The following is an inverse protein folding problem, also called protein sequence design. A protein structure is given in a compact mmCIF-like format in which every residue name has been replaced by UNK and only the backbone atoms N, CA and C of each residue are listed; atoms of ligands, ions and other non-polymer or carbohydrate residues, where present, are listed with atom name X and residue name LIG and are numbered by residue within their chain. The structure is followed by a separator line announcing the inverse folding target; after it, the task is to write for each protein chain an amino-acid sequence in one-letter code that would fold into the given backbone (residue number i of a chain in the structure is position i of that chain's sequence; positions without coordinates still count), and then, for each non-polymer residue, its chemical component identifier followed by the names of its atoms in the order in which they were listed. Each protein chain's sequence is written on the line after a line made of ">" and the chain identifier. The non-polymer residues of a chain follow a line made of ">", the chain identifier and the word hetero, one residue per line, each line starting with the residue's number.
data_IF_663403285436
#
_entry.id   IF_663403285436
#
_cell.length_a   1.000
_cell.length_b   1.000
_cell.length_c   1.000
_cell.angle_alpha   90.00
_cell.angle_beta   90.00
_cell.angle_gamma   90.00
#
_symmetry.space_group_name_H-M   'P 1'
#
loop_
_entity.id
_entity.type
_entity.pdbx_description
1 polymer ?
#
# COMPACT_ATOMS: atom_id res chain seq x y z
N UNK A 1 21.10 30.69 -7.55
CA UNK A 1 20.61 30.10 -8.39
C UNK A 1 20.22 28.74 -8.55
N UNK A 2 18.86 28.09 -7.81
CA UNK A 2 19.07 26.54 -7.78
C UNK A 2 18.87 25.77 -9.07
N UNK A 3 20.04 25.61 -9.58
CA UNK A 3 20.64 24.58 -10.90
C UNK A 3 19.48 24.32 -12.02
N UNK A 4 19.38 24.66 -12.58
CA UNK A 4 18.46 24.05 -13.90
C UNK A 4 18.59 22.33 -14.11
N UNK A 5 20.26 21.87 -14.01
CA UNK A 5 20.76 20.96 -14.06
C UNK A 5 20.49 20.05 -13.34
N UNK A 6 19.91 20.19 -12.28
CA UNK A 6 19.56 18.99 -10.98
C UNK A 6 18.88 18.70 -10.89
N UNK A 7 17.39 18.84 -11.90
CA UNK A 7 16.11 17.92 -12.22
C UNK A 7 16.48 16.98 -13.40
N UNK A 8 17.52 18.16 -14.64
CA UNK A 8 18.10 16.61 -15.69
C UNK A 8 18.89 15.84 -14.51
N UNK A 9 19.99 15.71 -13.62
CA UNK A 9 20.69 14.93 -13.08
C UNK A 9 19.86 14.15 -12.63
N UNK A 10 18.64 14.33 -12.16
CA UNK A 10 17.87 13.40 -11.32
C UNK A 10 17.48 12.48 -12.69
N UNK A 11 16.63 13.06 -13.51
CA UNK A 11 15.82 12.21 -14.53
C UNK A 11 17.11 11.18 -15.36
N UNK A 12 18.03 11.69 -15.21
CA UNK A 12 19.15 11.18 -16.13
C UNK A 12 19.30 9.65 -15.14
N UNK A 13 19.50 10.20 -13.48
CA UNK A 13 19.42 8.85 -12.58
C UNK A 13 18.53 7.77 -12.79
N UNK A 14 17.37 8.47 -13.00
CA UNK A 14 16.25 7.79 -12.85
C UNK A 14 15.34 6.93 -13.83
N UNK A 15 15.52 7.61 -14.74
CA UNK A 15 15.25 7.12 -16.13
C UNK A 15 15.34 5.23 -16.14
N UNK A 16 17.15 5.06 -16.00
CA UNK A 16 17.30 3.87 -16.56
C UNK A 16 16.91 2.55 -15.53
N UNK A 17 17.12 3.12 -14.16
CA UNK A 17 16.41 2.43 -13.15
C UNK A 17 15.14 1.97 -13.27
N UNK A 18 14.51 3.27 -13.86
CA UNK A 18 12.84 2.97 -13.67
C UNK A 18 12.45 1.71 -14.79
N UNK A 19 13.58 2.32 -16.05
CA UNK A 19 13.11 0.89 -17.18
C UNK A 19 13.69 -0.31 -16.64
N UNK A 20 14.85 -0.56 -15.86
CA UNK A 20 15.38 -1.70 -15.38
C UNK A 20 14.24 -2.38 -14.44
N UNK A 21 13.36 -1.54 -13.07
CA UNK A 21 12.73 -1.88 -12.58
C UNK A 21 11.05 -2.65 -13.15
N UNK A 22 10.90 -1.34 -14.37
CA UNK A 22 9.99 -2.03 -14.97
C UNK A 22 9.99 -3.21 -15.56
N UNK A 23 11.12 -4.15 -16.54
CA UNK A 23 11.22 -5.24 -16.41
C UNK A 23 11.28 -5.91 -15.94
N UNK A 24 11.89 -6.16 -14.52
CA UNK A 24 11.48 -6.85 -13.20
C UNK A 24 11.00 -6.95 -12.53
N UNK A 25 9.45 -6.34 -12.97
CA UNK A 25 8.26 -6.48 -12.34
C UNK A 25 7.57 -7.35 -13.00
N UNK A 26 6.89 -8.90 -12.42
CA UNK A 26 6.05 -9.60 -12.77
C UNK A 26 4.79 -8.79 -13.60
N UNK A 27 4.08 -9.43 -14.40
CA UNK A 27 2.81 -9.25 -15.17
C UNK A 27 1.69 -8.67 -14.37
N UNK A 28 1.63 -9.51 -12.93
CA UNK A 28 0.43 -8.76 -12.14
C UNK A 28 1.17 -7.81 -11.21
N UNK A 29 2.75 -7.29 -11.04
CA UNK A 29 3.23 -6.50 -10.26
C UNK A 29 2.82 -5.27 -10.27
N UNK A 30 3.13 -4.54 -9.26
CA UNK A 30 2.70 -2.52 -8.93
C UNK A 30 3.99 -2.71 -8.20
N UNK A 31 4.31 -1.08 -8.67
CA UNK A 31 5.50 -0.01 -8.50
C UNK A 31 4.95 1.04 -7.48
N UNK A 32 5.45 1.12 -6.18
CA UNK A 32 4.95 2.38 -5.34
C UNK A 32 6.43 3.22 -5.44
N UNK A 33 6.55 4.53 -5.58
CA UNK A 33 7.24 5.30 -5.55
C UNK A 33 7.22 6.45 -4.90
N UNK A 34 7.52 6.72 -3.45
CA UNK A 34 7.21 7.44 -3.18
C UNK A 34 8.47 9.27 -3.54
N UNK A 35 7.87 10.35 -3.13
CA UNK A 35 8.67 11.52 -4.07
C UNK A 35 7.60 12.99 -3.46
N UNK A 36 8.34 13.91 -3.07
CA UNK A 36 7.81 15.10 -2.94
C UNK A 36 7.77 16.19 -3.46
N UNK A 37 7.03 17.19 -3.68
CA UNK A 37 6.32 18.20 -4.52
C UNK A 37 7.69 18.52 -5.70
N UNK A 38 9.31 18.26 -5.45
CA UNK A 38 9.97 18.63 -6.15
C UNK A 38 10.43 17.65 -7.29
N UNK A 39 10.21 16.75 -7.36
CA UNK A 39 10.11 16.11 -8.56
C UNK A 39 8.77 14.91 -8.63
N UNK A 40 7.90 15.47 -8.63
CA UNK A 40 6.79 14.56 -8.65
C UNK A 40 6.13 14.81 -10.32
N UNK A 41 5.86 15.65 -10.16
CA UNK A 41 6.03 15.84 -11.80
C UNK A 41 6.73 15.45 -12.57
N UNK A 42 8.05 15.34 -13.26
CA UNK A 42 8.99 14.55 -13.33
C UNK A 42 8.88 13.26 -12.98
N UNK A 43 8.41 12.66 -12.38
CA UNK A 43 8.51 11.25 -12.21
C UNK A 43 7.64 10.61 -13.02
N UNK A 44 6.06 11.62 -12.56
CA UNK A 44 5.20 11.45 -13.48
C UNK A 44 4.81 11.23 -14.61
N UNK A 45 5.67 12.15 -15.18
CA UNK A 45 5.94 12.04 -16.81
C UNK A 45 6.68 11.19 -17.20
N UNK A 46 7.91 10.69 -16.45
CA UNK A 46 8.86 9.84 -16.82
C UNK A 46 8.25 7.91 -16.68
N UNK A 47 7.53 7.89 -16.07
CA UNK A 47 6.36 6.78 -15.51
C UNK A 47 5.51 6.55 -16.15
N UNK A 48 4.95 7.55 -17.10
CA UNK A 48 4.03 7.57 -18.02
C UNK A 48 4.60 7.10 -19.53
N UNK A 49 5.55 7.40 -19.55
CA UNK A 49 6.59 7.53 -20.70
C UNK A 49 6.39 5.75 -20.72
N UNK A 50 7.37 5.24 -19.78
CA UNK A 50 8.52 3.63 -19.13
C UNK A 50 7.47 2.55 -18.86
N UNK A 51 6.14 2.99 -17.88
CA UNK A 51 5.15 1.87 -18.00
C UNK A 51 3.78 2.30 -18.79
N UNK A 52 3.35 3.49 -19.23
CA UNK A 52 2.24 3.65 -19.65
C UNK A 52 1.21 4.42 -19.40
N UNK A 53 0.72 5.86 -19.82
CA UNK A 53 0.04 6.35 -19.07
C UNK A 53 -1.52 5.32 -18.64
N UNK A 54 -2.07 4.08 -19.31
CA UNK A 54 -2.83 3.33 -19.01
C UNK A 54 -3.00 2.60 -17.75
N UNK A 55 -1.37 2.44 -17.47
CA UNK A 55 -1.05 1.96 -16.42
C UNK A 55 -0.77 2.16 -14.90
N UNK A 56 -0.80 3.80 -15.08
CA UNK A 56 -0.99 4.93 -14.07
C UNK A 56 -2.46 3.76 -12.46
N UNK A 57 -1.79 3.44 -11.73
CA UNK A 57 -3.15 3.05 -10.38
C UNK A 57 -3.42 4.56 -10.06
N UNK A 58 -2.84 4.94 -9.23
CA UNK A 58 -2.54 6.08 -8.41
C UNK A 58 -1.95 6.66 -7.93
N UNK A 59 -2.04 8.09 -7.33
CA UNK A 59 -1.22 8.77 -6.58
C UNK A 59 -1.64 9.24 -5.36
N UNK A 60 -0.98 8.36 -4.38
CA UNK A 60 -1.41 8.64 -3.03
C UNK A 60 -1.00 9.64 -2.04
N UNK A 61 -1.97 10.22 -1.42
CA UNK A 61 -1.55 11.56 -0.70
C UNK A 61 -0.78 11.09 0.64
N UNK A 62 0.18 10.80 1.37
CA UNK A 62 0.48 10.44 1.91
C UNK A 62 0.88 11.60 3.33
N UNK A 63 -0.34 11.78 4.74
CA UNK A 63 0.19 13.05 5.36
C UNK A 63 1.35 12.37 6.20
N UNK A 64 2.49 13.04 6.19
CA UNK A 64 3.87 12.63 6.85
C UNK A 64 4.11 13.92 7.91
N UNK A 65 2.78 14.56 8.36
CA UNK A 65 3.12 15.63 9.50
C UNK A 65 2.20 15.29 10.23
N UNK A 66 2.03 16.20 11.64
CA UNK A 66 0.60 16.08 12.70
C UNK A 66 0.42 17.42 12.89
N UNK A 67 1.55 18.69 12.72
CA UNK A 67 1.45 19.86 13.07
C UNK A 67 2.13 20.86 11.58
N UNK A 68 1.72 22.10 11.67
CA UNK A 68 2.38 22.85 10.47
C UNK A 68 3.80 23.19 11.17
N UNK A 69 5.14 23.86 10.62
CA UNK A 69 6.65 24.15 10.96
C UNK A 69 6.07 25.54 10.88
N UNK A 70 6.13 25.77 12.13
CA UNK A 70 5.73 27.78 12.28
C UNK A 70 7.10 28.46 11.95
N UNK A 71 8.04 27.95 11.63
CA UNK A 71 9.24 29.19 10.69
C UNK A 71 8.61 29.29 9.30
N UNK A 72 7.68 28.68 8.58
CA UNK A 72 7.01 28.79 7.08
C UNK A 72 5.42 29.16 7.45
N UNK A 73 5.70 29.98 6.22
CA UNK A 73 4.08 30.86 6.11
C UNK A 73 3.10 29.59 5.30
N UNK A 74 4.31 29.08 4.62
CA UNK A 74 3.07 27.32 4.15
C UNK A 74 3.72 26.67 4.09
N UNK A 75 3.67 25.60 5.05
CA UNK A 75 4.18 24.75 5.84
C UNK A 75 3.47 23.17 5.08
N UNK A 76 4.36 22.27 3.92
CA UNK A 76 4.34 21.21 3.47
C UNK A 76 4.07 20.04 4.73
N UNK A 77 2.82 19.05 4.27
CA UNK A 77 2.25 18.31 5.47
C UNK A 77 2.26 16.71 4.88
N UNK A 78 2.40 16.72 3.64
CA UNK A 78 2.17 15.99 2.55
C UNK A 78 3.76 15.36 2.09
N UNK A 79 3.71 14.41 1.71
CA UNK A 79 4.12 13.83 0.51
C UNK A 79 3.03 12.80 -0.62
N UNK A 80 3.96 12.57 -1.93
CA UNK A 80 2.96 12.00 -2.47
C UNK A 80 3.48 10.02 -2.51
N UNK A 81 2.96 9.01 -2.92
CA UNK A 81 2.96 7.68 -3.60
C UNK A 81 2.69 7.23 -4.24
N UNK A 82 3.19 7.80 -5.81
CA UNK A 82 2.81 6.99 -7.15
C UNK A 82 3.02 6.04 -7.23
N UNK A 83 1.83 5.38 -7.89
CA UNK A 83 1.56 3.85 -8.19
C UNK A 83 1.27 3.77 -9.84
N UNK A 84 2.15 2.35 -10.55
CA UNK A 84 1.92 2.39 -11.78
C UNK A 84 1.99 0.48 -11.62
N UNK A 85 0.93 -0.17 -12.13
CA UNK A 85 0.71 -1.51 -12.63
C UNK A 85 2.18 -2.25 -14.09
N UNK A 86 2.04 -3.02 -14.02
CA UNK A 86 2.84 -3.70 -15.04
C UNK A 86 1.61 -3.58 -16.26
N UNK A 87 0.95 -4.05 -16.05
CA UNK A 87 -0.25 -4.22 -16.75
C UNK A 87 -1.61 -4.08 -16.07
N UNK A 88 -2.18 -2.81 -16.37
CA UNK A 88 -3.54 -2.40 -15.76
C UNK A 88 -4.80 -3.56 -15.57
N UNK A 89 -4.31 -4.50 -17.21
CA UNK A 89 -5.64 -5.76 -17.01
C UNK A 89 -5.38 -6.79 -15.47
N UNK A 90 -4.83 -6.88 -15.08
CA UNK A 90 -4.47 -7.31 -13.86
C UNK A 90 -4.55 -6.70 -12.51
N UNK A 91 -5.31 -5.68 -12.69
CA UNK A 91 -5.47 -4.86 -11.67
C UNK A 91 -6.51 -5.81 -10.71
N UNK A 92 -7.46 -6.22 -10.76
CA UNK A 92 -8.61 -7.01 -9.86
C UNK A 92 -7.69 -8.20 -8.75
N UNK A 93 -6.54 -8.67 -9.36
CA UNK A 93 -5.51 -9.73 -9.05
C UNK A 93 -4.39 -8.74 -8.13
N UNK A 94 -4.28 -7.66 -8.64
CA UNK A 94 -2.68 -6.76 -8.18
C UNK A 94 -2.78 -6.41 -7.15
N UNK A 95 -4.18 -5.74 -6.99
CA UNK A 95 -4.82 -4.25 -5.47
C UNK A 95 -5.54 -4.97 -4.90
N UNK A 96 -5.38 -5.71 -3.64
CA UNK A 96 -6.06 -6.35 -2.48
C UNK A 96 -6.61 -4.98 -1.84
N UNK A 97 -8.13 -5.30 -1.09
CA UNK A 97 -9.38 -4.54 -0.32
C UNK A 97 -8.05 -4.24 0.88
N UNK A 98 -8.24 -3.08 1.43
CA UNK A 98 -7.88 -3.02 3.08
C UNK A 98 -8.96 -3.59 3.87
N UNK A 99 -8.25 -4.83 4.87
CA UNK A 99 -9.15 -5.21 5.89
C UNK A 99 -9.85 -4.04 6.60
N UNK A 100 -10.92 -4.61 7.37
CA UNK A 100 -11.83 -3.25 8.06
C UNK A 100 -11.01 -2.81 9.41
N UNK A 101 -11.26 -2.19 9.81
CA UNK A 101 -10.40 -1.64 11.01
C UNK A 101 -11.56 -1.73 12.25
N UNK A 102 -11.51 -2.04 13.62
CA UNK A 102 -12.45 -1.95 14.30
C UNK A 102 -13.39 -0.64 14.73
N UNK A 103 -12.63 0.62 14.31
CA UNK A 103 -13.44 1.72 14.36
C UNK A 103 -14.72 1.79 12.89
N UNK A 104 -13.83 0.74 12.11
CA UNK A 104 -15.19 0.77 10.79
C UNK A 104 -16.24 -0.33 11.19
N UNK A 105 -16.02 -1.61 11.72
CA UNK A 105 -16.99 -2.06 12.40
C UNK A 105 -17.92 -1.70 12.93
N UNK A 106 -17.86 -0.47 14.39
CA UNK A 106 -18.24 0.48 14.74
C UNK A 106 -19.76 0.89 14.09
N UNK A 107 -19.61 0.93 13.01
CA UNK A 107 -20.69 1.67 12.05
C UNK A 107 -21.39 0.45 11.70
N UNK A 108 -21.46 -0.79 12.35
CA UNK A 108 -22.35 -1.93 11.98
C UNK A 108 -22.93 -2.19 13.09
N UNK A 109 -24.19 -2.17 13.41
CA UNK A 109 -25.54 -2.97 14.23
C UNK A 109 -26.22 -3.49 14.26
N UNK A 110 -26.67 -4.17 15.24
CA UNK A 110 -27.80 -5.46 14.91
C UNK A 110 -29.34 -4.92 15.93
N UNK A 111 -29.81 -3.87 15.28
CA UNK A 111 -30.90 -3.42 16.19
C UNK A 111 -32.18 -4.21 15.74
N UNK A 112 -32.16 -5.26 15.03
CA UNK A 112 -33.30 -6.06 14.68
C UNK A 112 -33.09 -7.22 15.00
N UNK A 113 -32.28 -7.47 15.68
CA UNK A 113 -31.46 -8.93 16.28
C UNK A 113 -31.55 -10.21 14.80
N UNK A 114 -30.83 -9.32 13.87
CA UNK A 114 -30.73 -10.09 12.89
C UNK A 114 -29.59 -11.13 12.82
N UNK A 115 -30.45 -12.77 12.18
CA UNK A 115 -29.02 -13.95 12.63
C UNK A 115 -27.87 -13.74 11.69
N UNK A 116 -28.09 -13.28 10.93
CA UNK A 116 -26.90 -12.61 9.88
C UNK A 116 -25.75 -11.73 10.62
N UNK A 117 -26.09 -11.19 11.82
CA UNK A 117 -24.86 -10.23 12.71
C UNK A 117 -25.46 -8.85 12.42
N UNK A 118 -24.24 -8.11 12.82
CA UNK A 118 -24.31 -6.50 12.68
C UNK A 118 -24.27 -6.20 11.06
N UNK A 119 -25.07 -5.26 10.77
CA UNK A 119 -25.27 -4.42 9.84
C UNK A 119 -25.13 -2.70 9.60
N UNK A 120 -24.74 -2.32 8.33
CA UNK A 120 -24.93 -0.77 8.16
C UNK A 120 -25.77 -0.35 7.00
N UNK A 121 -26.57 0.53 6.94
CA UNK A 121 -27.67 0.97 6.23
C UNK A 121 -27.31 2.37 5.12
N UNK A 122 -27.57 1.40 4.02
CA UNK A 122 -27.66 2.34 2.89
C UNK A 122 -28.74 2.72 2.23
N UNK A 123 -28.95 3.88 1.69
CA UNK A 123 -29.51 4.98 0.57
C UNK A 123 -30.27 4.13 -0.18
N UNK A 124 -31.36 3.67 -0.31
CA UNK A 124 -31.81 2.67 -1.76
C UNK A 124 -32.29 3.24 -3.02
N UNK A 125 -31.81 4.72 -2.65
CA UNK A 125 -32.24 5.55 -4.16
C UNK A 125 -31.33 5.52 -4.75
N UNK A 126 -30.90 6.12 -6.38
CA UNK A 126 -29.78 6.27 -7.24
C UNK A 126 -30.09 7.85 -7.57
N UNK A 127 -29.39 8.62 -8.16
CA UNK A 127 -29.50 9.79 -9.14
C UNK A 127 -29.68 8.99 -10.42
N UNK A 128 -30.82 9.91 -11.03
CA UNK A 128 -31.09 9.90 -12.43
C UNK A 128 -32.50 9.19 -12.69
N UNK A 129 -32.87 9.56 -13.37
CA UNK A 129 -34.20 8.75 -14.15
C UNK A 129 -34.50 7.34 -14.38
N UNK A 130 -35.34 6.23 -13.83
CA UNK A 130 -35.03 4.89 -14.83
C UNK A 130 -36.32 4.62 -14.46
N UNK A 131 -37.41 4.16 -15.90
CA UNK A 131 -38.38 4.16 -15.94
C UNK A 131 -39.30 2.96 -15.04
N UNK A 132 -38.01 1.93 -15.00
CA UNK A 132 -38.35 0.64 -14.52
C UNK A 132 -38.05 0.39 -12.58
N UNK A 133 -37.19 1.65 -12.54
CA UNK A 133 -36.89 2.15 -11.31
C UNK A 133 -37.68 2.80 -10.11
N UNK A 134 -38.98 3.36 -10.81
CA UNK A 134 -40.01 4.50 -10.47
C UNK A 134 -41.50 3.55 -10.00
N UNK A 135 -41.32 2.79 -9.21
CA UNK A 135 -42.68 2.47 -8.55
C UNK A 135 -42.31 3.06 -6.79
N UNK A 136 -44.19 2.39 -6.19
CA UNK A 136 -44.39 2.46 -4.94
C UNK A 136 -43.66 1.67 -4.29
N UNK A 137 -43.50 2.05 -3.10
CA UNK A 137 -42.91 1.40 -2.13
C UNK A 137 -43.61 0.99 -0.75
N UNK A 138 -44.72 0.64 -0.16
CA UNK A 138 -45.34 0.26 0.90
C UNK A 138 -44.75 -0.63 1.46
N UNK A 139 -44.34 0.00 2.38
CA UNK A 139 -43.27 -0.62 3.76
C UNK A 139 -44.29 -1.36 4.85
N UNK A 140 -43.82 -2.25 5.61
CA UNK A 140 -44.75 -3.53 6.68
C UNK A 140 -45.01 -2.36 7.60
N UNK A 141 -44.86 -1.15 8.24
CA UNK A 141 -46.14 -0.13 9.05
C UNK A 141 -46.90 0.81 8.01
N UNK A 142 -47.11 0.56 6.65
CA UNK A 142 -47.68 0.81 5.70
C UNK A 142 -47.72 2.00 5.59
N UNK A 143 -46.37 2.43 5.58
CA UNK A 143 -46.37 4.22 4.62
C UNK A 143 -45.83 3.68 2.89
N UNK A 144 -46.28 4.38 2.57
CA UNK A 144 -45.75 4.82 1.31
C UNK A 144 -45.18 5.80 0.63
N UNK A 145 -43.76 5.16 -0.06
CA UNK A 145 -42.45 6.12 -0.47
C UNK A 145 -42.58 5.33 -1.80
N UNK A 146 -42.54 6.89 -2.77
CA UNK A 146 -41.38 7.06 -4.16
C UNK A 146 -40.80 7.65 -4.39
N UNK A 147 -39.72 7.41 -5.49
CA UNK A 147 -38.44 8.45 -5.79
C UNK A 147 -38.68 9.13 -5.23
N UNK A 148 -37.83 10.03 -4.60
CA UNK A 148 -37.54 11.49 -4.63
C UNK A 148 -37.22 12.30 -6.14
N UNK A 149 -37.71 13.68 -6.14
CA UNK A 149 -37.50 13.93 -7.25
C UNK A 149 -35.79 14.01 -8.03
N UNK A 150 -35.88 14.06 -9.11
CA UNK A 150 -34.56 13.94 -9.47
C UNK A 150 -33.80 12.10 -9.24
N UNK A 151 -33.88 11.31 -8.72
CA UNK A 151 -33.92 10.03 -8.41
C UNK A 151 -34.76 8.83 -8.50
N UNK A 152 -34.04 7.86 -8.40
CA UNK A 152 -35.15 6.42 -9.44
C UNK A 152 -34.28 5.63 -8.03
N UNK A 153 -35.42 4.43 -7.58
CA UNK A 153 -34.44 2.99 -6.16
C UNK A 153 -33.41 3.02 -6.99
N UNK A 154 -32.31 2.37 -6.31
CA UNK A 154 -31.43 1.60 -6.86
C UNK A 154 -31.50 -0.05 -7.82
N UNK A 155 -32.64 -0.70 -7.68
CA UNK A 155 -32.97 -1.59 -8.24
C UNK A 155 -34.59 -1.55 -8.97
N UNK A 156 -35.06 -2.78 -9.65
CA UNK A 156 -36.03 -2.64 -10.60
C UNK A 156 -37.02 -3.24 -9.13
N UNK A 157 -38.10 -3.33 -9.26
CA UNK A 157 -39.62 -3.79 -8.71
C UNK A 157 -39.51 -5.29 -8.01
N UNK A 158 -38.77 -6.33 -8.97
CA UNK A 158 -39.08 -7.62 -8.56
C UNK A 158 -37.48 -8.06 -7.90
N UNK A 159 -36.00 -7.00 -8.18
CA UNK A 159 -35.23 -7.28 -7.45
C UNK A 159 -35.24 -6.77 -5.92
N UNK A 160 -35.88 -5.72 -5.52
CA UNK A 160 -36.71 -5.08 -4.19
C UNK A 160 -37.37 -5.88 -3.30
N UNK A 161 -38.26 -6.36 -4.24
CA UNK A 161 -39.35 -7.55 -3.65
C UNK A 161 -38.56 -8.72 -3.07
N UNK A 162 -37.21 -9.64 -4.27
CA UNK A 162 -36.91 -10.60 -3.45
C UNK A 162 -35.80 -10.35 -2.20
N UNK A 163 -34.63 -8.67 -2.31
CA UNK A 163 -34.22 -8.11 -1.03
C UNK A 163 -35.29 -8.47 0.24
N UNK A 164 -35.99 -7.69 -0.29
CA UNK A 164 -37.42 -7.35 1.08
C UNK A 164 -37.86 -8.72 1.86
N UNK A 165 -38.00 -9.82 1.11
CA UNK A 165 -38.39 -11.35 1.64
C UNK A 165 -37.17 -11.56 2.01
N UNK A 166 -35.79 -11.18 1.40
CA UNK A 166 -34.80 -12.28 2.46
C UNK A 166 -34.52 -11.32 3.72
N UNK A 167 -35.39 -10.53 3.52
CA UNK A 167 -34.86 -9.56 4.93
C UNK A 167 -33.85 -8.56 5.00
N UNK A 168 -33.53 -8.70 3.34
CA UNK A 168 -32.49 -6.83 3.40
C UNK A 168 -32.81 -5.77 3.39
N UNK A 169 -33.80 -5.40 3.52
CA UNK A 169 -34.57 -3.98 3.44
C UNK A 169 -34.71 -3.73 5.05
N UNK A 170 -34.58 -2.28 5.35
CA UNK A 170 -34.70 -1.47 6.85
C UNK A 170 -35.52 -0.65 6.58
N UNK A 171 -36.66 -0.45 7.49
CA UNK A 171 -37.57 0.44 7.18
C UNK A 171 -38.04 1.15 8.44
N UNK A 172 -37.01 1.45 9.56
CA UNK A 172 -36.75 2.10 10.93
C UNK A 172 -37.49 0.58 11.86
N UNK A 173 -37.44 0.98 13.40
CA UNK A 173 -37.41 -0.22 14.47
C UNK A 173 -39.23 0.25 13.95
N UNK A 174 -39.92 0.91 13.73
CA UNK A 174 -41.51 1.11 13.45
C UNK A 174 -42.10 0.62 12.29
N UNK A 175 -41.21 -0.05 11.54
CA UNK A 175 -42.04 -0.68 9.71
C UNK A 175 -41.74 0.62 8.79
N UNK A 176 -41.89 2.07 9.52
CA UNK A 176 -42.32 3.27 8.79
C UNK A 176 -41.30 3.98 7.72
N UNK A 177 -39.78 3.42 8.02
CA UNK A 177 -38.93 4.07 7.66
C UNK A 177 -38.79 3.88 6.19
N UNK A 178 -38.34 5.26 5.63
CA UNK A 178 -38.05 5.11 3.75
C UNK A 178 -37.07 3.90 3.75
N UNK A 179 -37.08 3.03 2.61
CA UNK A 179 -36.25 2.13 2.20
C UNK A 179 -34.62 2.32 2.65
N UNK A 180 -34.12 1.48 3.37
CA UNK A 180 -32.64 1.33 3.52
C UNK A 180 -32.14 -0.37 3.13
N UNK A 181 -31.19 -0.22 2.40
CA UNK A 181 -30.41 -1.71 2.02
C UNK A 181 -29.55 -2.03 3.53
N UNK A 182 -29.66 -3.56 4.11
CA UNK A 182 -28.93 -4.11 4.64
C UNK A 182 -27.87 -4.42 4.06
N UNK A 183 -26.29 -4.13 4.98
CA UNK A 183 -25.04 -4.42 4.09
C UNK A 183 -24.35 -5.04 5.42
N UNK A 184 -24.47 -6.26 5.59
CA UNK A 184 -23.97 -7.26 6.67
C UNK A 184 -22.07 -7.13 6.70
N UNK A 185 -21.82 -7.05 8.22
CA UNK A 185 -20.47 -6.78 8.31
C UNK A 185 -19.86 -8.17 8.15
N UNK A 186 -20.31 -9.67 7.69
CA UNK A 186 -19.93 -10.71 7.79
C UNK A 186 -19.64 -10.91 6.10
N UNK A 187 -20.69 -10.27 5.44
CA UNK A 187 -20.28 -10.36 4.15
C UNK A 187 -19.27 -9.28 3.68
N UNK A 188 -18.35 -8.79 4.58
CA UNK A 188 -17.76 -7.16 3.57
C UNK A 188 -15.89 -7.96 3.60
N UNK A 189 -15.59 -8.16 2.75
CA UNK A 189 -14.21 -8.99 2.10
C UNK A 189 -13.06 -7.48 2.85
N UNK A 190 -13.68 -6.40 3.25
CA UNK A 190 -13.00 -5.01 3.21
C UNK A 190 -13.42 -4.29 2.63
N UNK A 191 -12.53 -2.63 2.53
CA UNK A 191 -12.57 -1.36 1.89
C UNK A 191 -11.74 -1.34 0.85
N UNK A 192 -12.39 -0.26 -0.18
CA UNK A 192 -11.87 -0.16 -1.55
C UNK A 192 -10.49 1.01 -0.58
N UNK A 193 -8.98 0.68 -1.23
CA UNK A 193 -8.06 1.41 -0.93
C UNK A 193 -8.58 3.07 -1.39
N UNK A 194 -8.29 3.89 -0.62
CA UNK A 194 -8.19 5.23 -1.02
C UNK A 194 -7.24 6.17 -0.75
N UNK A 195 -7.19 7.24 -1.95
CA UNK A 195 -5.97 7.42 -2.25
C UNK A 195 -5.18 8.61 -0.88
N UNK A 196 -5.75 8.76 0.01
CA UNK A 196 -5.74 9.69 1.57
C UNK A 196 -5.16 8.87 1.96
N UNK A 197 -4.09 9.01 2.75
CA UNK A 197 -3.26 8.36 3.65
C UNK A 197 -3.01 9.20 4.83
N UNK A 198 -3.69 9.33 6.02
CA UNK A 198 -3.47 9.92 7.03
C UNK A 198 -2.41 9.38 8.10
N UNK A 199 -2.01 10.23 8.61
CA UNK A 199 -0.90 9.74 9.81
C UNK A 199 -1.77 8.87 10.52
N UNK A 200 -2.67 8.89 11.02
CA UNK A 200 -3.14 7.52 12.11
C UNK A 200 -3.17 6.36 11.48
N UNK A 201 -3.65 6.53 10.58
CA UNK A 201 -3.05 5.09 9.68
C UNK A 201 -2.18 4.48 9.21
N UNK A 202 -1.05 5.42 8.65
CA UNK A 202 0.14 4.63 7.74
C UNK A 202 0.97 5.40 8.76
N UNK A 203 0.91 6.42 9.56
CA UNK A 203 2.32 6.43 10.43
C UNK A 203 2.44 7.89 9.62
N UNK A 204 3.42 8.71 10.07
CA UNK A 204 4.46 9.84 10.17
C UNK A 204 5.78 9.84 10.42
N UNK A 205 6.21 10.73 10.23
CA UNK A 205 7.86 10.91 9.82
C UNK A 205 8.57 11.05 11.18
N UNK A 206 7.92 11.83 12.42
CA UNK A 206 8.59 11.39 13.95
C UNK A 206 8.44 9.94 14.29
N UNK A 207 7.66 9.61 14.11
CA UNK A 207 7.23 7.63 14.37
C UNK A 207 7.86 7.11 13.58
N UNK A 208 8.42 7.23 12.23
CA UNK A 208 9.79 6.67 11.79
C UNK A 208 10.93 7.22 12.24
N UNK A 209 11.24 8.26 12.86
CA UNK A 209 12.40 9.05 13.70
C UNK A 209 12.61 7.97 14.67
N UNK A 210 11.42 7.92 15.45
CA UNK A 210 11.46 7.26 16.99
C UNK A 210 11.47 5.65 16.42
N UNK A 211 11.16 4.89 15.57
CA UNK A 211 11.53 3.50 15.55
C UNK A 211 12.82 3.42 15.52
N UNK A 212 13.69 4.38 14.79
CA UNK A 212 15.10 4.23 14.45
C UNK A 212 16.08 4.65 15.78
N UNK A 213 15.32 5.58 16.46
CA UNK A 213 15.97 5.83 17.64
C UNK A 213 15.72 4.16 18.37
N UNK A 214 14.66 3.42 18.69
CA UNK A 214 14.34 2.35 19.55
C UNK A 214 15.50 1.33 18.90
N UNK A 215 15.38 0.79 17.69
CA UNK A 215 16.50 -0.24 16.83
C UNK A 215 18.04 0.50 17.67
N UNK A 216 18.43 1.54 17.17
CA UNK A 216 19.53 1.48 17.41
C UNK A 216 20.09 2.88 18.59
N UNK A 217 19.42 3.06 19.49
CA UNK A 217 19.74 3.99 20.86
C UNK A 217 19.85 5.49 20.11
N UNK A 218 19.83 5.81 19.39
CA UNK A 218 19.62 7.40 18.51
C UNK A 218 18.54 7.36 17.53
N UNK A 219 18.23 8.63 17.44
CA UNK A 219 16.86 9.06 16.52
C UNK A 219 18.02 9.56 15.21
N UNK A 220 19.06 9.54 15.32
CA UNK A 220 19.76 10.58 14.43
C UNK A 220 20.62 9.23 14.04
N UNK A 221 20.68 8.56 13.74
CA UNK A 221 21.32 7.53 12.86
C UNK A 221 21.14 7.33 11.40
N UNK A 222 19.55 7.77 10.83
CA UNK A 222 19.47 7.82 9.84
C UNK A 222 18.66 8.75 9.69
N UNK A 223 18.57 9.98 8.58
CA UNK A 223 17.59 11.02 7.87
C UNK A 223 16.45 10.12 7.29
N UNK A 224 15.33 10.93 7.81
CA UNK A 224 14.46 11.01 6.90
C UNK A 224 14.01 9.38 6.66
N UNK A 225 13.47 8.66 7.59
CA UNK A 225 13.21 7.17 7.59
C UNK A 225 11.65 7.15 7.50
N UNK A 226 10.83 6.31 6.30
CA UNK A 226 9.51 6.08 6.03
C UNK A 226 9.13 5.01 7.32
N UNK A 227 8.18 5.45 7.67
CA UNK A 227 7.56 4.86 8.95
C UNK A 227 6.79 3.47 8.32
N UNK A 228 7.27 2.29 9.49
CA UNK A 228 6.83 1.00 8.86
C UNK A 228 5.35 0.54 8.48
N UNK A 229 4.38 1.79 9.48
CA UNK A 229 2.73 1.48 8.58
C UNK A 229 2.45 1.76 7.28
N UNK A 230 3.16 2.94 6.97
CA UNK A 230 3.77 3.28 5.34
C UNK A 230 3.58 1.60 4.58
N UNK A 231 4.88 1.58 4.82
CA UNK A 231 5.06 0.01 3.97
C UNK A 231 4.15 -0.68 4.21
N UNK A 232 4.09 -1.38 5.22
CA UNK A 232 2.80 -2.25 5.68
C UNK A 232 1.77 -2.18 4.92
N UNK A 233 1.07 -0.68 5.00
CA UNK A 233 0.39 -0.41 4.37
C UNK A 233 0.30 -1.21 2.59
N UNK A 234 1.31 -0.97 2.30
CA UNK A 234 1.64 -0.78 0.37
C UNK A 234 1.46 -2.72 0.26
N UNK A 235 2.41 -2.74 1.13
CA UNK A 235 2.52 -4.60 1.18
C UNK A 235 1.22 -5.06 1.41
N UNK A 236 0.41 -4.64 1.92
CA UNK A 236 -1.30 -5.59 2.46
C UNK A 236 -2.44 -5.21 1.03
N UNK A 237 -1.66 -4.10 0.52
CA UNK A 237 -2.52 -4.28 -0.63
C UNK A 237 -1.83 -4.82 -2.13
N UNK A 238 -0.75 -5.34 -1.93
CA UNK A 238 -0.32 -5.20 -3.28
C UNK A 238 0.80 -6.20 -3.32
N UNK A 239 0.27 -6.98 -2.08
CA UNK A 239 1.18 -8.36 -1.91
C UNK A 239 0.24 -9.37 -1.65
N UNK A 240 0.89 -10.86 -2.38
CA UNK A 240 0.67 -12.02 -1.84
C UNK A 240 1.32 -12.57 -0.47
N UNK A 241 0.91 -13.81 0.17
CA UNK A 241 1.61 -13.45 1.24
C UNK A 241 2.99 -14.83 1.01
N UNK A 242 3.59 -14.91 -0.55
CA UNK A 242 4.44 -15.52 -1.45
C UNK A 242 5.22 -14.61 -1.83
N UNK A 243 4.76 -13.46 -2.22
CA UNK A 243 5.61 -12.54 -2.94
C UNK A 243 6.59 -11.99 -2.61
N UNK A 244 7.30 -11.36 -3.63
CA UNK A 244 8.64 -11.26 -3.61
C UNK A 244 8.57 -9.47 -3.47
N UNK A 245 9.15 -8.99 -2.91
CA UNK A 245 9.19 -7.31 -2.54
C UNK A 245 10.47 -6.75 -2.94
N UNK A 246 10.75 -5.88 -3.94
CA UNK A 246 12.18 -5.67 -4.31
C UNK A 246 11.75 -4.24 -3.74
N UNK A 247 12.84 -3.30 -3.01
CA UNK A 247 13.30 -2.38 -2.62
C UNK A 247 14.59 -1.89 -3.08
N UNK A 248 14.88 -0.62 -4.61
CA UNK A 248 15.65 -0.83 -4.79
C UNK A 248 16.48 0.88 -4.25
N UNK A 249 15.97 1.17 -3.33
CA UNK A 249 16.19 2.34 -2.81
C UNK A 249 16.13 2.43 -0.93
N UNK A 250 16.74 1.06 -0.50
CA UNK A 250 16.35 0.49 0.93
C UNK A 250 16.57 1.84 1.93
N UNK A 251 17.33 2.64 1.69
CA UNK A 251 18.08 3.35 2.73
C UNK A 251 18.00 2.77 4.18
N UNK A 252 17.24 3.05 5.51
CA UNK A 252 16.83 2.68 6.74
C UNK A 252 16.68 1.00 6.46
N UNK A 253 16.24 0.60 5.39
CA UNK A 253 16.10 -1.05 4.97
C UNK A 253 14.24 -1.03 6.04
N UNK A 254 13.52 0.02 6.13
CA UNK A 254 11.92 0.22 6.52
C UNK A 254 11.23 -0.76 5.58
N UNK A 255 11.34 -1.13 4.32
CA UNK A 255 10.80 -2.07 3.75
C UNK A 255 10.91 -3.89 3.98
N UNK A 256 12.16 -4.26 4.62
CA UNK A 256 12.65 -4.81 5.25
C UNK A 256 11.67 -5.60 6.65
N UNK A 257 11.48 -4.44 7.44
CA UNK A 257 10.83 -5.25 8.74
C UNK A 257 9.76 -4.95 8.57
N UNK A 258 9.04 -4.05 7.39
CA UNK A 258 7.45 -4.56 7.58
C UNK A 258 6.83 -5.13 6.77
N UNK A 259 8.02 -6.26 5.78
CA UNK A 259 7.65 -7.76 5.09
C UNK A 259 8.23 -8.59 6.40
N UNK A 260 8.86 -8.24 7.17
CA UNK A 260 9.29 -9.64 8.22
C UNK A 260 8.14 -9.98 9.06
N UNK A 261 6.99 -8.16 9.83
CA UNK A 261 5.96 -8.23 10.65
C UNK A 261 5.06 -8.41 9.68
N UNK A 262 4.92 -8.52 8.16
CA UNK A 262 3.31 -9.02 7.53
C UNK A 262 3.47 -10.48 7.61
N UNK A 263 5.09 -11.12 7.51
CA UNK A 263 5.22 -12.52 7.48
C UNK A 263 4.44 -13.18 8.93
N UNK A 264 5.31 -12.47 10.06
CA UNK A 264 5.14 -12.75 11.42
C UNK A 264 3.68 -12.50 11.50
N UNK A 265 3.13 -11.80 11.32
CA UNK A 265 1.26 -11.27 11.62
C UNK A 265 0.57 -12.15 10.36
N UNK A 266 0.65 -12.70 9.47
CA UNK A 266 -0.08 -13.53 8.52
C UNK A 266 0.08 -14.84 8.47
N UNK A 267 1.35 -15.13 8.61
CA UNK A 267 1.96 -16.54 8.70
C UNK A 267 2.31 -16.47 7.09
N UNK A 268 3.01 -15.54 6.35
CA UNK A 268 3.10 -15.63 5.19
C UNK A 268 4.56 -15.86 4.72
N UNK A 269 4.66 -16.29 4.00
CA UNK A 269 6.54 -16.16 3.32
C UNK A 269 6.96 -15.43 2.21
N UNK A 270 6.52 -14.04 2.20
CA UNK A 270 7.12 -13.10 1.51
C UNK A 270 8.56 -13.16 1.59
N UNK A 271 9.07 -12.86 -0.02
CA UNK A 271 10.74 -12.46 0.13
C UNK A 271 11.01 -10.96 -0.18
N UNK A 272 12.06 -10.79 0.70
CA UNK A 272 12.75 -9.12 0.12
C UNK A 272 14.02 -9.49 -0.57
N UNK A 273 14.14 -8.05 -1.72
CA UNK A 273 15.68 -8.18 -2.23
C UNK A 273 15.53 -6.43 -1.73
N UNK A 274 16.67 -6.32 -1.11
CA UNK A 274 16.97 -4.61 -0.68
C UNK A 274 18.31 -4.14 -1.86
N UNK A 275 18.43 -3.30 -2.20
CA UNK A 275 19.40 -2.84 -2.70
C UNK A 275 19.86 -1.18 -2.18
N UNK A 276 20.98 -1.02 -1.55
CA UNK A 276 21.39 0.16 -1.76
C UNK A 276 22.76 0.49 -1.65
N UNK A 277 23.14 1.78 -2.37
CA UNK A 277 24.13 2.06 -2.94
C UNK A 277 24.97 2.95 -1.58
N UNK A 278 24.43 3.26 -0.58
CA UNK A 278 25.21 4.40 0.55
C UNK A 278 25.89 3.29 1.37
N UNK A 279 27.22 4.09 2.20
CA UNK A 279 28.09 3.17 2.64
C UNK A 279 27.36 2.77 3.94
N UNK A 280 26.26 3.29 4.35
CA UNK A 280 25.47 3.05 5.40
C UNK A 280 24.84 1.54 5.00
N UNK A 281 24.97 1.08 3.99
CA UNK A 281 24.05 -0.25 3.69
C UNK A 281 24.30 -1.50 4.45
N UNK A 282 25.53 -1.99 5.33
CA UNK A 282 25.99 -2.31 6.16
C UNK A 282 25.63 -2.24 7.52
N UNK A 283 25.58 -0.75 7.74
CA UNK A 283 26.01 -0.53 9.44
C UNK A 283 24.63 -0.17 9.63
N UNK A 284 23.83 0.19 8.60
CA UNK A 284 22.05 0.82 9.16
C UNK A 284 20.99 -0.32 8.37
N UNK A 285 21.32 -0.44 7.20
CA UNK A 285 20.31 -0.77 6.23
C UNK A 285 20.21 -2.65 6.90
N UNK A 286 21.53 -3.61 6.93
CA UNK A 286 21.24 -4.64 7.49
C UNK A 286 21.27 -5.12 8.45
N UNK A 287 21.93 -4.27 9.66
CA UNK A 287 22.09 -3.84 10.83
C UNK A 287 20.56 -3.86 11.29
N UNK A 288 19.67 -3.03 11.06
CA UNK A 288 18.16 -2.97 11.36
C UNK A 288 17.67 -4.36 10.56
N UNK A 289 17.77 -4.76 9.66
CA UNK A 289 16.91 -5.98 9.09
C UNK A 289 17.21 -7.25 10.34
N UNK A 290 19.16 -7.12 10.59
CA UNK A 290 19.64 -8.28 11.81
C UNK A 290 18.42 -7.68 12.96
N UNK A 291 18.68 -7.03 13.82
CA UNK A 291 17.83 -6.55 14.95
C UNK A 291 16.30 -6.88 14.84
N UNK A 292 15.77 -6.48 13.90
CA UNK A 292 14.56 -6.69 13.68
C UNK A 292 14.22 -8.32 14.13
N UNK A 293 14.71 -9.33 13.60
CA UNK A 293 14.95 -10.55 13.00
C UNK A 293 15.40 -11.33 14.38
N UNK A 294 16.29 -10.39 15.14
CA UNK A 294 16.58 -11.30 16.42
C UNK A 294 16.12 -10.45 17.98
N UNK A 295 15.43 -9.30 17.43
CA UNK A 295 14.80 -8.43 18.89
C UNK A 295 15.45 -7.38 18.88
N UNK A 296 15.30 -6.04 19.63
CA UNK A 296 15.62 -4.77 19.75
C UNK A 296 14.80 -4.45 21.06
N UNK A 297 15.84 -3.03 21.50
CA UNK A 297 15.32 -2.54 22.90
C UNK A 297 15.10 -3.34 23.96
N UNK A 298 15.00 -2.28 24.97
CA UNK A 298 15.53 -2.61 26.41
C UNK A 298 14.23 -2.40 27.60
N UNK A 299 14.20 -3.63 28.43
CA UNK A 299 12.90 -3.50 29.35
C UNK A 299 11.86 -3.31 28.73
N UNK A 300 11.05 -2.09 29.49
CA UNK A 300 9.77 -1.83 28.93
C UNK A 300 9.75 -2.21 26.97
N UNK A 301 10.82 -1.46 26.55
CA UNK A 301 10.63 -1.15 25.46
C UNK A 301 10.92 -2.61 24.23
N UNK A 302 11.30 -3.36 24.90
CA UNK A 302 12.01 -4.61 24.23
C UNK A 302 10.77 -5.23 23.08
N UNK A 303 11.49 -4.88 22.21
CA UNK A 303 10.63 -6.09 21.16
C UNK A 303 10.73 -7.24 20.44
N UNK A 304 10.29 -8.00 20.26
CA UNK A 304 10.47 -10.05 20.36
C UNK A 304 10.71 -9.71 18.99
N UNK A 305 11.88 -10.46 18.43
CA UNK A 305 12.65 -10.56 16.92
C UNK A 305 11.24 -11.26 16.18
N UNK A 306 11.08 -10.76 14.72
CA UNK A 306 10.47 -11.45 14.15
C UNK A 306 10.79 -12.91 13.87
N UNK A 307 12.14 -13.05 13.75
CA UNK A 307 12.88 -14.74 13.52
C UNK A 307 13.08 -14.67 11.89
N UNK A 308 13.24 -15.57 11.27
CA UNK A 308 13.62 -15.46 10.09
C UNK A 308 15.43 -15.33 9.91
N UNK A 309 15.61 -15.00 7.99
CA UNK A 309 17.32 -15.24 7.79
C UNK A 309 17.45 -14.03 7.04
N UNK A 310 18.38 -13.71 6.80
CA UNK A 310 18.61 -12.73 5.04
C UNK A 310 20.45 -13.46 5.05
N UNK A 311 20.58 -12.99 3.67
CA UNK A 311 22.17 -12.61 3.61
C UNK A 311 21.93 -10.95 2.71
N UNK A 312 23.09 -11.00 3.53
CA UNK A 312 24.09 -9.85 2.83
C UNK A 312 25.18 -10.13 1.82
N UNK A 313 24.98 -9.37 0.36
CA UNK A 313 26.25 -9.42 -0.20
C UNK A 313 26.69 -8.27 -0.88
N UNK A 314 27.83 -7.63 -0.90
CA UNK A 314 28.73 -6.31 -1.55
C UNK A 314 29.23 -6.46 -3.06
N UNK A 315 29.23 -5.95 -3.29
CA UNK A 315 30.00 -6.00 -5.10
C UNK A 315 31.46 -6.16 -5.05
N UNK A 316 31.52 -7.28 -5.61
CA UNK A 316 33.43 -7.84 -5.75
C UNK A 316 33.85 -6.85 -7.02
N UNK A 317 34.78 -7.18 -7.39
CA UNK A 317 35.74 -6.69 -8.19
C UNK A 317 34.56 -7.37 -9.76
N UNK A 318 34.35 -6.40 -10.86
CA UNK A 318 33.79 -7.12 -12.02
C UNK A 318 35.10 -8.40 -12.37
N UNK A 319 34.13 -9.18 -12.74
CA UNK A 319 34.65 -10.65 -13.31
C UNK A 319 35.57 -10.21 -15.13
N UNK A 320 35.05 -9.27 -15.89
CA UNK A 320 35.10 -9.24 -16.79
C UNK A 320 35.91 -7.39 -16.58
N UNK A 321 37.26 -7.44 -17.50
CA UNK A 321 37.77 -6.19 -17.61
C UNK A 321 37.74 -6.31 -19.61
N UNK A 322 36.93 -5.50 -20.19
CA UNK A 322 36.70 -5.45 -21.58
C UNK A 322 35.46 -6.46 -21.47
N UNK A 323 36.86 -7.40 -22.14
CA UNK A 323 36.32 -8.64 -22.90
C UNK A 323 36.85 -9.99 -22.47
N UNK A 324 38.13 -9.85 -21.34
CA UNK A 324 39.44 -10.22 -20.69
C UNK A 324 38.98 -10.57 -19.40
N UNK A 325 38.69 -11.83 -18.75
CA UNK A 325 38.48 -12.39 -17.52
C UNK A 325 39.62 -11.79 -16.21
N UNK A 326 38.50 -10.74 -15.48
CA UNK A 326 39.47 -10.00 -14.37
C UNK A 326 40.69 -10.85 -13.58
N UNK A 327 42.13 -10.69 -13.82
CA UNK A 327 42.82 -11.38 -13.02
C UNK A 327 42.91 -10.95 -11.63
N UNK A 328 42.47 -10.70 -11.43
CA UNK A 328 42.13 -9.72 -9.78
C UNK A 328 41.21 -10.50 -9.01
N UNK A 329 40.28 -11.45 -9.98
CA UNK A 329 39.08 -12.32 -9.04
C UNK A 329 40.15 -13.66 -9.38
N UNK A 330 39.65 -14.00 -8.01
CA UNK A 330 40.27 -15.45 -7.77
C UNK A 330 39.57 -16.59 -8.85
N UNK A 331 40.41 -17.66 -8.79
CA UNK A 331 39.87 -18.34 -10.14
C UNK A 331 38.93 -19.04 -9.82
N UNK A 332 38.13 -19.53 -8.66
CA UNK A 332 36.93 -20.32 -8.08
C UNK A 332 36.10 -19.57 -8.28
N UNK A 333 36.10 -18.09 -7.96
CA UNK A 333 35.23 -17.25 -8.19
C UNK A 333 34.73 -17.44 -9.46
N UNK A 334 35.29 -17.16 -10.73
CA UNK A 334 35.63 -17.17 -12.45
C UNK A 334 34.65 -18.63 -12.79
N UNK A 335 34.87 -19.83 -12.07
CA UNK A 335 34.66 -21.01 -12.11
C UNK A 335 32.97 -21.35 -11.85
N UNK A 336 32.65 -20.42 -10.58
CA UNK A 336 30.99 -20.54 -10.54
C UNK A 336 30.29 -20.26 -11.70
N UNK A 337 30.82 -18.87 -11.98
CA UNK A 337 30.21 -18.07 -12.77
C UNK A 337 30.18 -18.93 -14.58
N UNK A 338 30.81 -19.60 -14.84
CA UNK A 338 31.00 -20.54 -15.79
C UNK A 338 29.83 -21.86 -15.86
N UNK A 339 29.55 -22.31 -15.15
CA UNK A 339 28.29 -23.62 -14.48
C UNK A 339 27.03 -22.62 -14.50
N UNK A 340 26.57 -21.59 -14.33
CA UNK A 340 25.56 -20.92 -14.21
C UNK A 340 24.85 -20.45 -15.43
N UNK A 341 25.75 -20.20 -16.21
CA UNK A 341 25.39 -19.96 -17.69
C UNK A 341 25.55 -21.20 -18.68
N UNK A 342 25.76 -21.94 -18.41
CA UNK A 342 25.37 -23.80 -19.11
C UNK A 342 24.03 -24.34 -18.84
N UNK A 343 23.14 -23.68 -17.86
CA UNK A 343 21.33 -23.92 -17.45
C UNK A 343 20.15 -23.25 -17.93
N UNK A 344 20.73 -22.59 -18.92
CA UNK A 344 19.31 -21.44 -19.33
C UNK A 344 19.24 -21.43 -20.68
#
# INVERSE_FOLDING_TARGET
>A
GEDLTRHDKWLCMMYPRLKLLQKLLADDGVIFISIDDREQVLLRMICNEIFGENNFLAQFVWQKRTSPDMRKLVSTAHEYVCAYCKDISYLPNAISKVALSEEDAENYKNPDNDPRGPWASSDFTAQGFRPNQMYEIITPGGARYTPPEGRCWKNVESEFIKQRDEGRMWFGADGKGIPRRKTYLSEREGKNVWTWWDNKGVGHSQEATKEIGKIFGTPTAFDYPKPVRLIQRIIQIATRKDSIVLDSFAGSGTTAQAVLNMNKHDGGCRRIILVEMGDYADSITAERVKRVINGYGEGKNAVAGTGGNFSFYDLGEPLLVGDCLNEAVAPEKQAITSTTSRSA
#
